data_IF_315744235267
#
_entry.id   IF_315744235267
#
_cell.length_a   1.000
_cell.length_b   1.000
_cell.length_c   1.000
_cell.angle_alpha   90.00
_cell.angle_beta   90.00
_cell.angle_gamma   90.00
#
_symmetry.space_group_name_H-M   'P 1'
#
loop_
_entity.id
_entity.type
_entity.pdbx_description
1 polymer ?
#
# COMPACT_ATOMS: atom_id res chain seq x y z
N UNK A 1 -12.03 18.94 -7.58
CA UNK A 1 -10.69 19.14 -8.24
C UNK A 1 -9.48 19.64 -7.44
N UNK A 2 -8.79 19.53 -6.74
CA UNK A 2 -7.38 19.80 -6.16
C UNK A 2 -6.53 21.34 -7.09
N UNK A 3 -6.86 22.39 -6.96
CA UNK A 3 -5.83 23.05 -7.67
C UNK A 3 -4.70 22.78 -7.77
N UNK A 4 -3.46 23.56 -8.13
CA UNK A 4 -1.98 23.33 -8.00
C UNK A 4 -1.28 23.75 -6.66
N UNK A 5 -2.05 24.90 -6.93
CA UNK A 5 -2.14 25.72 -5.71
C UNK A 5 -2.01 24.84 -4.14
N UNK A 6 -3.32 24.46 -3.96
CA UNK A 6 -3.76 23.14 -2.44
C UNK A 6 -3.28 21.87 -2.77
N UNK A 7 -2.49 21.62 -4.11
CA UNK A 7 -1.38 20.60 -3.73
C UNK A 7 -0.09 20.66 -3.54
N UNK A 8 0.59 21.93 -4.23
CA UNK A 8 1.46 22.06 -3.50
C UNK A 8 1.94 22.27 -1.88
N UNK A 9 0.45 22.99 -0.86
CA UNK A 9 0.06 22.84 0.46
C UNK A 9 0.07 21.35 0.61
N UNK A 10 -0.89 20.85 0.03
CA UNK A 10 -0.53 19.36 0.48
C UNK A 10 1.01 18.64 0.52
N UNK A 11 1.58 19.02 -0.28
CA UNK A 11 2.85 18.27 -0.60
C UNK A 11 4.18 18.67 0.56
N UNK A 12 3.53 20.23 1.04
CA UNK A 12 4.80 20.63 2.03
C UNK A 12 4.19 19.68 3.67
N UNK A 13 2.82 20.10 3.77
CA UNK A 13 1.98 19.76 5.08
C UNK A 13 3.00 18.19 4.86
N UNK A 14 2.75 17.37 3.81
CA UNK A 14 3.34 16.19 3.72
C UNK A 14 4.64 15.72 4.16
N UNK A 15 5.29 16.81 3.70
CA UNK A 15 6.76 17.09 4.43
C UNK A 15 6.98 17.10 5.42
N UNK A 16 6.28 17.87 6.03
CA UNK A 16 6.64 18.37 7.66
C UNK A 16 6.53 16.99 8.14
N UNK A 17 4.67 16.83 7.97
CA UNK A 17 4.60 15.14 8.92
C UNK A 17 6.07 13.89 8.47
N UNK A 18 6.65 13.88 7.29
CA UNK A 18 7.31 12.84 7.00
C UNK A 18 8.81 13.42 8.10
N UNK A 19 9.48 14.53 7.81
CA UNK A 19 10.53 15.12 8.68
C UNK A 19 10.24 14.57 10.16
N UNK A 20 9.13 15.13 11.08
CA UNK A 20 8.10 14.58 12.51
C UNK A 20 8.53 12.41 12.46
N UNK A 21 7.86 12.10 11.88
CA UNK A 21 7.53 10.81 11.96
C UNK A 21 8.17 9.64 11.47
N UNK A 22 8.77 10.00 9.80
CA UNK A 22 9.48 9.15 9.16
C UNK A 22 10.99 9.06 8.90
N UNK A 23 11.55 10.81 9.17
CA UNK A 23 12.79 10.68 8.67
C UNK A 23 13.86 9.77 9.47
N UNK A 24 14.05 9.64 10.23
CA UNK A 24 14.48 8.85 11.59
C UNK A 24 14.93 7.77 11.00
N UNK A 25 14.28 6.64 10.37
CA UNK A 25 14.36 5.96 9.60
C UNK A 25 14.50 5.93 7.82
N UNK A 26 13.95 6.94 7.43
CA UNK A 26 13.81 6.69 6.04
C UNK A 26 15.03 7.74 4.75
N UNK A 27 15.35 8.55 6.42
CA UNK A 27 16.38 9.42 5.44
C UNK A 27 15.73 11.18 5.41
N UNK A 28 16.39 12.01 5.69
CA UNK A 28 15.41 13.33 5.57
C UNK A 28 14.83 13.47 4.11
N UNK A 29 15.86 13.10 3.10
CA UNK A 29 14.58 13.56 1.77
C UNK A 29 15.07 11.99 1.37
N UNK A 30 14.02 11.20 2.65
CA UNK A 30 13.71 9.68 1.97
C UNK A 30 14.39 9.05 0.96
N UNK A 31 15.62 8.67 0.74
CA UNK A 31 16.85 7.84 0.23
C UNK A 31 17.21 7.12 1.33
N UNK A 32 16.15 6.61 2.41
CA UNK A 32 16.64 5.39 2.77
C UNK A 32 17.71 5.03 3.32
N UNK A 33 17.69 4.20 4.56
CA UNK A 33 18.78 3.73 5.82
C UNK A 33 19.22 2.88 5.26
N UNK A 34 20.01 2.18 6.64
CA UNK A 34 20.26 0.92 6.56
C UNK A 34 19.17 0.14 7.19
N UNK A 35 18.35 0.92 7.90
CA UNK A 35 17.31 -0.08 8.71
C UNK A 35 16.00 0.45 8.13
N UNK A 36 16.16 0.98 6.84
CA UNK A 36 14.53 1.22 6.28
C UNK A 36 14.97 1.70 5.18
N UNK A 37 14.27 1.34 3.97
CA UNK A 37 14.11 1.35 2.61
C UNK A 37 14.30 2.61 1.93
N UNK A 38 14.39 3.22 1.24
CA UNK A 38 14.25 4.15 -0.04
C UNK A 38 12.90 4.78 -0.24
N UNK A 39 12.31 5.82 -0.56
CA UNK A 39 10.61 5.53 0.04
C UNK A 39 10.66 6.42 -1.52
N UNK A 40 12.06 6.97 -2.40
CA UNK A 40 11.59 7.25 -3.98
C UNK A 40 11.32 6.62 -5.23
N UNK A 41 10.01 6.81 -5.51
CA UNK A 41 9.42 6.01 -6.44
C UNK A 41 9.01 4.71 -6.05
N UNK A 42 8.60 4.99 -4.59
CA UNK A 42 7.52 3.89 -4.08
C UNK A 42 6.04 4.50 -4.53
N UNK A 43 5.34 5.88 -4.77
CA UNK A 43 4.40 5.63 -4.99
C UNK A 43 3.38 6.04 -3.88
N UNK A 44 2.57 7.06 -4.31
CA UNK A 44 1.42 7.40 -3.37
C UNK A 44 0.27 5.84 -2.41
N UNK A 45 0.19 4.95 -3.64
CA UNK A 45 -0.55 3.98 -2.99
C UNK A 45 0.26 3.12 -2.05
N UNK A 46 1.35 2.77 -1.94
CA UNK A 46 2.18 2.11 -0.90
C UNK A 46 2.22 3.24 0.23
N UNK A 47 2.19 4.40 0.21
CA UNK A 47 1.85 5.40 1.57
C UNK A 47 0.54 5.18 1.92
N UNK A 48 -0.23 5.46 1.25
CA UNK A 48 -1.59 5.09 1.55
C UNK A 48 -2.12 3.25 2.11
N UNK A 49 -1.65 3.06 1.08
CA UNK A 49 -1.32 1.23 2.30
C UNK A 49 -0.95 1.12 3.21
N UNK A 50 0.47 1.50 3.22
CA UNK A 50 1.24 1.32 4.58
C UNK A 50 0.71 1.90 6.29
N UNK A 51 0.60 3.53 5.73
CA UNK A 51 0.23 4.54 6.85
C UNK A 51 -1.08 4.48 6.81
N UNK A 52 -2.15 4.03 6.13
CA UNK A 52 -3.45 3.76 6.31
C UNK A 52 -4.14 2.82 6.68
N UNK A 53 -3.09 1.56 7.20
CA UNK A 53 -2.89 0.47 7.72
C UNK A 53 -2.26 0.81 8.68
N UNK A 54 -1.63 1.37 9.50
CA UNK A 54 -0.89 1.54 10.74
C UNK A 54 0.13 0.36 10.69
N UNK A 55 0.23 -0.23 9.30
CA UNK A 55 1.91 -0.80 9.60
C UNK A 55 3.10 0.40 9.38
N UNK A 56 2.98 1.66 8.86
CA UNK A 56 3.66 2.61 9.05
C UNK A 56 2.99 3.67 10.02
N UNK A 57 3.91 4.50 10.77
CA UNK A 57 5.52 4.36 11.12
C UNK A 57 5.73 2.84 12.30
N UNK A 58 6.69 1.90 12.34
CA UNK A 58 6.82 1.00 12.73
C UNK A 58 6.70 0.48 14.26
N UNK A 59 5.85 0.10 15.20
CA UNK A 59 6.11 0.08 16.86
C UNK A 59 7.49 -0.47 17.17
N UNK A 60 7.94 -1.38 16.28
CA UNK A 60 9.15 -1.47 16.56
C UNK A 60 9.97 -2.20 15.68
N UNK A 61 11.31 -2.79 15.65
CA UNK A 61 12.20 -3.03 14.80
C UNK A 61 12.30 -4.36 14.03
N UNK A 62 10.95 -5.12 14.20
CA UNK A 62 10.44 -6.82 13.59
C UNK A 62 10.63 -6.57 12.92
N UNK A 63 10.66 -8.13 12.16
CA UNK A 63 10.98 -8.54 10.49
C UNK A 63 9.67 -8.26 9.63
N UNK A 64 8.93 -8.14 10.14
CA UNK A 64 7.76 -7.56 9.41
C UNK A 64 6.43 -6.44 10.07
N UNK A 65 6.22 -5.51 9.05
CA UNK A 65 5.10 -4.28 9.71
C UNK A 65 3.94 -5.11 10.06
N UNK A 66 3.44 -4.63 10.90
CA UNK A 66 2.04 -5.93 11.45
C UNK A 66 1.04 -4.26 10.90
N UNK A 67 0.14 -4.97 10.90
CA UNK A 67 -1.50 -4.03 10.95
C UNK A 67 -1.78 -3.89 12.24
N UNK A 68 -1.79 -2.56 12.21
CA UNK A 68 -2.45 -1.84 13.56
C UNK A 68 -3.16 -0.10 13.77
N UNK A 69 -4.00 0.18 14.73
CA UNK A 69 -4.59 1.00 14.36
C UNK A 69 -3.65 2.64 13.98
N UNK A 70 -4.13 3.19 12.42
CA UNK A 70 -3.77 4.41 12.05
C UNK A 70 -3.31 5.29 13.26
N UNK A 71 -1.78 6.01 13.44
CA UNK A 71 -1.77 7.35 13.95
C UNK A 71 -1.75 8.44 13.00
N UNK A 72 -2.01 8.59 12.08
CA UNK A 72 -2.31 9.56 11.08
C UNK A 72 -3.80 9.65 10.87
N UNK A 73 -4.31 10.44 10.61
CA UNK A 73 -5.68 10.28 10.07
C UNK A 73 -5.74 10.36 8.47
N UNK A 74 -6.90 10.43 7.50
CA UNK A 74 -7.22 10.57 6.58
C UNK A 74 -6.14 11.59 5.44
N UNK A 75 -6.64 12.81 6.22
CA UNK A 75 -5.99 13.85 5.90
C UNK A 75 -4.43 13.88 5.72
N UNK A 76 -3.66 13.96 6.81
CA UNK A 76 -2.37 13.51 6.77
C UNK A 76 -1.71 12.41 6.31
N UNK A 77 -2.71 11.10 6.31
CA UNK A 77 -2.39 9.94 5.35
C UNK A 77 -2.01 10.70 3.65
N UNK A 78 -3.19 11.21 2.84
CA UNK A 78 -3.07 11.81 1.84
C UNK A 78 -1.69 12.87 1.91
N UNK A 79 -1.50 13.63 2.53
CA UNK A 79 -0.40 14.69 2.80
C UNK A 79 0.70 14.16 2.55
N UNK A 80 0.98 13.15 2.97
CA UNK A 80 2.25 12.19 2.98
C UNK A 80 2.35 11.41 1.91
N UNK A 81 1.60 10.83 1.32
CA UNK A 81 0.81 10.23 -0.04
C UNK A 81 1.59 10.99 -1.56
N UNK A 82 1.29 12.31 -0.87
CA UNK A 82 1.13 13.45 -1.88
C UNK A 82 2.87 13.70 -2.25
N UNK A 83 3.43 13.79 -0.99
CA UNK A 83 4.99 14.34 -0.65
C UNK A 83 5.97 13.09 -1.13
N UNK A 84 5.36 11.97 -0.76
CA UNK A 84 6.22 10.91 -1.18
C UNK A 84 6.27 10.60 -2.85
N UNK A 85 5.25 10.60 -3.45
CA UNK A 85 4.53 11.24 -4.53
C UNK A 85 5.28 11.74 -5.75
N UNK A 86 5.64 13.27 -5.13
CA UNK A 86 6.11 14.42 -5.81
C UNK A 86 8.00 13.79 -5.46
N UNK A 87 8.57 13.00 -5.17
CA UNK A 87 9.64 12.86 -5.06
C UNK A 87 10.43 12.33 -6.68
N UNK A 88 9.28 11.22 -6.87
CA UNK A 88 9.36 10.34 -8.35
C UNK A 88 8.36 9.72 -8.67
N UNK A 89 7.99 9.01 -9.94
CA UNK A 89 6.98 8.47 -10.43
C UNK A 89 6.95 7.03 -9.81
N UNK A 90 5.82 6.75 -9.20
CA UNK A 90 5.61 5.72 -8.92
C UNK A 90 3.49 5.11 -9.00
N UNK A 91 3.45 4.13 -8.47
CA UNK A 91 1.95 3.62 -8.11
C UNK A 91 1.04 4.53 -7.75
N UNK A 92 -0.11 4.86 -8.33
CA UNK A 92 -0.71 5.95 -7.95
C UNK A 92 -2.16 5.13 -7.04
N UNK A 93 -2.39 6.35 -6.02
CA UNK A 93 -3.85 5.47 -5.24
C UNK A 93 -5.01 4.91 -6.77
N UNK A 94 -5.62 3.81 -6.51
CA UNK A 94 -6.53 3.38 -7.01
C UNK A 94 -7.81 4.67 -6.99
N UNK A 95 -8.46 5.22 -7.90
CA UNK A 95 -9.80 6.35 -7.77
C UNK A 95 -10.49 5.51 -7.53
N UNK A 96 -11.72 5.24 -7.21
CA UNK A 96 -12.77 5.32 -6.76
C UNK A 96 -13.25 4.77 -8.10
N UNK A 97 -13.73 5.22 -9.11
CA UNK A 97 -14.00 4.76 -10.69
C UNK A 97 -13.29 3.23 -11.02
N UNK A 98 -11.89 3.01 -10.70
CA UNK A 98 -11.11 2.21 -10.94
C UNK A 98 -11.13 1.05 -10.07
N UNK A 99 -12.10 1.57 -8.95
CA UNK A 99 -12.52 0.46 -7.91
C UNK A 99 -14.19 0.12 -8.01
N UNK A 100 -14.85 -0.27 -8.91
CA UNK A 100 -15.90 0.14 -9.20
C UNK A 100 -16.46 -1.79 -9.61
N UNK A 101 -15.70 -3.13 -8.33
CA UNK A 101 -15.98 -4.49 -8.68
C UNK A 101 -17.24 -5.26 -8.51
N UNK A 102 -18.17 -4.24 -8.27
CA UNK A 102 -19.69 -4.43 -8.67
C UNK A 102 -19.97 -4.99 -9.76
N UNK A 103 -19.69 -3.38 -10.60
CA UNK A 103 -19.76 -3.59 -12.14
C UNK A 103 -19.30 -4.39 -12.96
N UNK A 104 -17.51 -3.94 -12.61
CA UNK A 104 -16.77 -4.08 -13.25
C UNK A 104 -15.93 -5.86 -13.39
N UNK A 105 -15.92 -6.06 -12.14
CA UNK A 105 -15.25 -7.74 -11.28
C UNK A 105 -16.73 -8.85 -11.56
N UNK A 106 -15.30 -10.01 -11.63
CA UNK A 106 -16.35 -11.03 -11.83
C UNK A 106 -16.15 -12.14 -10.55
N UNK A 107 -16.69 -12.37 -9.47
CA UNK A 107 -16.42 -13.41 -8.83
C UNK A 107 -15.55 -15.06 -8.92
N UNK A 108 -16.52 -14.89 -10.10
CA UNK A 108 -15.88 -16.62 -10.93
C UNK A 108 -14.66 -16.93 -11.10
N UNK A 109 -14.28 -15.55 -11.99
CA UNK A 109 -12.54 -15.27 -12.29
C UNK A 109 -11.95 -14.71 -11.04
N UNK A 110 -12.62 -13.89 -10.27
CA UNK A 110 -11.58 -13.82 -9.15
C UNK A 110 -11.06 -15.09 -8.38
N UNK A 111 -12.03 -15.88 -7.48
CA UNK A 111 -11.72 -16.98 -7.46
C UNK A 111 -11.18 -17.97 -8.03
N UNK A 112 -10.72 -17.97 -9.14
CA UNK A 112 -9.94 -18.73 -9.92
C UNK A 112 -8.80 -18.10 -10.23
N UNK A 113 -8.28 -16.67 -9.91
CA UNK A 113 -7.14 -15.99 -9.68
C UNK A 113 -6.59 -16.13 -8.72
N UNK A 114 -7.33 -15.86 -7.78
CA UNK A 114 -7.25 -16.18 -5.99
C UNK A 114 -6.42 -17.27 -6.01
N UNK A 115 -7.02 -18.67 -6.13
CA UNK A 115 -6.52 -19.73 -6.38
C UNK A 115 -5.14 -19.61 -6.97
N UNK A 116 -4.85 -18.94 -7.94
CA UNK A 116 -3.95 -19.39 -8.62
C UNK A 116 -2.57 -19.02 -8.05
N UNK A 117 -3.07 -18.06 -7.56
CA UNK A 117 -1.92 -16.34 -7.39
C UNK A 117 -1.85 -16.15 -6.10
N UNK A 118 -2.81 -15.98 -5.54
CA UNK A 118 -3.10 -15.70 -4.13
C UNK A 118 -2.68 -16.41 -2.79
N UNK A 119 -3.55 -17.83 -2.95
CA UNK A 119 -4.23 -18.99 -1.73
C UNK A 119 -2.56 -19.45 -1.27
N UNK A 120 -1.64 -19.74 -2.00
CA UNK A 120 -0.62 -20.01 -1.37
C UNK A 120 0.05 -19.38 -0.38
N UNK A 121 -0.13 -18.25 0.07
CA UNK A 121 0.74 -17.17 1.27
C UNK A 121 -0.87 -16.82 1.81
N UNK A 122 -2.08 -16.64 1.43
CA UNK A 122 -3.21 -16.22 1.93
C UNK A 122 -4.18 -17.01 2.42
N UNK A 123 -3.66 -18.67 2.24
CA UNK A 123 -4.91 -19.46 2.06
C UNK A 123 -6.34 -19.40 1.52
N UNK A 124 -6.51 -20.72 1.48
CA UNK A 124 -7.54 -20.89 0.49
C UNK A 124 -8.92 -20.17 0.72
N UNK A 125 -9.26 -19.91 1.93
CA UNK A 125 -10.24 -18.86 2.03
C UNK A 125 -9.92 -16.95 2.22
N UNK A 126 -8.67 -16.88 2.23
CA UNK A 126 -8.02 -15.98 2.43
C UNK A 126 -7.54 -15.64 3.93
N UNK A 127 -7.70 -16.40 4.73
CA UNK A 127 -7.24 -16.45 5.94
C UNK A 127 -5.87 -15.86 6.49
N UNK A 128 -4.84 -15.72 5.55
CA UNK A 128 -3.60 -15.57 5.83
C UNK A 128 -2.74 -16.85 6.36
N UNK A 129 -1.44 -16.81 6.33
CA UNK A 129 -1.60 -18.41 6.91
C UNK A 129 0.95 -17.49 6.84
N UNK A 130 1.24 -18.61 7.97
CA UNK A 130 2.65 -18.60 8.29
C UNK A 130 3.67 -18.67 6.80
N UNK A 131 4.57 -17.78 6.74
CA UNK A 131 5.45 -17.60 5.88
C UNK A 131 6.84 -17.94 6.31
N UNK A 132 7.87 -17.88 5.70
CA UNK A 132 9.07 -18.51 6.07
C UNK A 132 9.58 -17.23 6.97
N UNK A 133 11.16 -17.91 7.66
CA UNK A 133 11.82 -16.36 8.57
C UNK A 133 10.82 -15.76 9.56
N UNK A 134 9.96 -16.39 9.94
CA UNK A 134 8.93 -16.15 10.90
C UNK A 134 7.89 -15.29 10.35
N UNK A 135 7.75 -14.75 8.95
CA UNK A 135 6.54 -13.88 8.35
C UNK A 135 5.64 -14.47 8.21
N UNK A 136 4.39 -13.73 8.11
CA UNK A 136 2.97 -14.20 7.73
C UNK A 136 2.23 -13.25 6.66
N UNK A 137 1.64 -13.87 5.85
CA UNK A 137 0.47 -13.22 5.19
C UNK A 137 -0.59 -13.09 5.64
N UNK A 138 -0.75 -12.17 5.99
CA UNK A 138 -2.09 -11.58 7.00
C UNK A 138 -3.43 -11.86 6.00
N UNK A 139 -4.37 -12.32 7.15
CA UNK A 139 -5.82 -12.40 6.60
C UNK A 139 -6.42 -10.87 5.82
N UNK A 140 -7.13 -11.26 4.73
CA UNK A 140 -7.91 -10.59 4.05
C UNK A 140 -9.24 -10.47 4.29
N UNK A 141 -9.93 -11.03 5.40
CA UNK A 141 -11.12 -10.62 5.80
C UNK A 141 -11.14 -9.84 6.25
N UNK A 142 -12.28 -8.81 5.78
CA UNK A 142 -12.65 -7.57 6.42
C UNK A 142 -11.60 -6.34 6.08
N UNK A 143 -10.49 -6.76 5.11
CA UNK A 143 -9.72 -6.06 3.85
C UNK A 143 -10.51 -4.91 3.34
N UNK A 144 -10.47 -3.39 3.18
CA UNK A 144 -11.01 -2.58 2.22
C UNK A 144 -10.37 -3.18 0.80
N UNK A 145 -11.46 -3.11 -0.17
CA UNK A 145 -10.90 -3.63 -1.86
C UNK A 145 -9.67 -2.14 -1.87
N UNK A 146 -9.61 -1.12 -1.71
CA UNK A 146 -8.55 -0.07 -1.94
C UNK A 146 -7.66 -1.02 -1.71
N UNK A 147 -7.20 -1.33 -0.52
CA UNK A 147 -5.83 -1.70 0.12
C UNK A 147 -5.77 -3.56 -0.23
N UNK A 148 -6.83 -3.63 -0.51
CA UNK A 148 -6.39 -4.75 -1.60
C UNK A 148 -5.43 -4.87 -2.83
N UNK A 149 -6.80 -3.72 -3.56
CA UNK A 149 -5.80 -3.34 -4.87
C UNK A 149 -4.52 -2.83 -4.83
N UNK A 150 -4.19 -1.69 -3.68
CA UNK A 150 -2.56 -1.60 -3.75
C UNK A 150 -1.29 -2.04 -3.36
N UNK A 151 -1.97 -3.00 -2.60
CA UNK A 151 -0.97 -4.43 -1.69
C UNK A 151 -0.89 -5.07 -3.45
N UNK A 152 -1.92 -5.48 -4.41
CA UNK A 152 -1.47 -6.06 -5.44
C UNK A 152 -0.83 -4.97 -6.37
N UNK A 153 -0.63 -3.89 -6.50
CA UNK A 153 0.43 -2.88 -7.25
C UNK A 153 1.43 -2.46 -6.44
N UNK A 154 1.17 -2.59 -5.17
CA UNK A 154 2.96 -2.32 -4.64
C UNK A 154 3.59 -3.43 -4.30
N UNK A 155 3.13 -4.37 -3.85
CA UNK A 155 3.71 -5.43 -3.16
C UNK A 155 4.47 -5.65 -2.28
N UNK A 156 3.75 -4.98 -0.87
CA UNK A 156 4.36 -4.63 0.48
C UNK A 156 5.18 -6.00 1.02
N UNK A 157 6.12 -5.71 1.56
CA UNK A 157 7.30 -6.55 2.35
C UNK A 157 7.37 -8.07 1.75
N UNK A 158 7.13 -8.95 1.61
CA UNK A 158 7.37 -10.23 0.86
C UNK A 158 6.00 -10.76 -0.12
N UNK A 159 5.06 -9.59 -0.52
CA UNK A 159 4.24 -9.98 -1.17
C UNK A 159 4.51 -9.73 -2.66
N UNK A 160 5.04 -10.40 -3.76
CA UNK A 160 5.01 -9.93 -5.21
C UNK A 160 4.78 -8.52 -5.66
N UNK A 161 5.23 -7.92 -6.56
CA UNK A 161 3.82 -7.13 -6.84
C UNK A 161 3.30 -7.54 -8.68
N UNK A 162 1.78 -7.73 -8.77
CA UNK A 162 1.22 -8.05 -9.82
C UNK A 162 1.16 -6.79 -10.88
N UNK A 163 1.90 -6.61 -11.85
CA UNK A 163 1.90 -5.51 -12.87
C UNK A 163 0.79 -5.61 -13.86
N UNK A 164 0.02 -4.82 -14.38
CA UNK A 164 -0.78 -5.29 -15.23
C UNK A 164 -0.44 -5.88 -16.27
N UNK A 165 0.76 -6.47 -16.20
CA UNK A 165 1.11 -7.34 -17.58
C UNK A 165 0.88 -8.94 -16.62
N UNK A 166 0.84 -9.28 -15.84
CA UNK A 166 0.79 -10.24 -14.66
C UNK A 166 -0.83 -10.85 -14.46
N UNK A 167 -1.64 -9.04 -13.76
CA UNK A 167 -3.13 -9.60 -13.62
C UNK A 167 -3.58 -8.07 -13.84
N UNK A 168 -4.39 -8.10 -15.31
CA UNK A 168 -4.94 -7.17 -15.34
C UNK A 168 -5.62 -5.97 -14.85
N UNK A 169 -5.55 -4.79 -14.76
CA UNK A 169 -6.29 -3.19 -13.41
C UNK A 169 -8.06 -4.74 -13.40
N UNK A 170 -8.65 -5.15 -14.92
CA UNK A 170 -9.96 -5.65 -14.72
C UNK A 170 -10.09 -7.30 -13.70
N UNK A 171 -9.16 -7.37 -13.73
CA UNK A 171 -8.96 -9.11 -13.45
C UNK A 171 -8.64 -8.86 -11.63
N UNK A 172 -7.61 -7.81 -11.58
CA UNK A 172 -7.45 -7.34 -9.96
C UNK A 172 -8.78 -6.81 -9.38
N UNK A 173 -9.49 -6.21 -9.84
CA UNK A 173 -11.26 -5.74 -9.27
C UNK A 173 -11.61 -7.39 -9.51
N UNK A 174 -11.78 -8.36 -9.85
CA UNK A 174 -12.73 -9.66 -9.94
C UNK A 174 -11.74 -10.38 -8.59
N UNK A 175 -10.66 -10.00 -7.86
CA UNK A 175 -10.34 -10.62 -7.41
C UNK A 175 -10.69 -10.14 -5.96
#
# INVERSE_FOLDING_TARGET
ETTPADRSVQIEEGRQIFLKGCSSCHGLNAEGMQIAPALIGVGAASVDFQVGTGRMPMADMSTQAMRKDPIYNAEETAALAAYVASLAPGPAIPSESSLNYERDGSTAEGGELFRNNCAMCHNFAGQGGALTQGKYAPTLMGVEPKHIYEAMVTGPQSMPVFSDKTITPEEKLSI
#
